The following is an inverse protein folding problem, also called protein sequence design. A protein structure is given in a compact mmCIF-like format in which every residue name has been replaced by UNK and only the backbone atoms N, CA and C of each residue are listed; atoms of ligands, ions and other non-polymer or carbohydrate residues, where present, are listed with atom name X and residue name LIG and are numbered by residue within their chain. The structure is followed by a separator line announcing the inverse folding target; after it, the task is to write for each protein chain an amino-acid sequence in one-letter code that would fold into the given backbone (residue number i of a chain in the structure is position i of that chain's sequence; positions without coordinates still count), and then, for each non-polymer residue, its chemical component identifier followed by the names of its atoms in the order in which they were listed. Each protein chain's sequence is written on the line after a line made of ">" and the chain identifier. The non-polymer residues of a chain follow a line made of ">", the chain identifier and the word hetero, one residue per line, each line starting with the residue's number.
data_IF_399048447516
#
_entry.id   IF_399048447516
#
_cell.length_a   1.000
_cell.length_b   1.000
_cell.length_c   1.000
_cell.angle_alpha   90.00
_cell.angle_beta   90.00
_cell.angle_gamma   90.00
#
_symmetry.space_group_name_H-M   'P 1'
#
loop_
_entity.id
_entity.type
_entity.pdbx_description
1 polymer ?
#
# COMPACT_ATOMS: atom_id res chain seq x y z
N UNK A 1 -26.41 -36.14 3.02
CA UNK A 1 -26.28 -34.93 3.71
C UNK A 1 -26.32 -33.85 3.15
N UNK A 2 -26.85 -32.72 3.42
CA UNK A 2 -26.55 -31.27 2.84
C UNK A 2 -25.47 -31.00 3.82
N UNK A 3 -24.24 -30.24 2.48
CA UNK A 3 -23.10 -29.91 3.28
C UNK A 3 -23.01 -28.54 2.97
N UNK A 4 -22.61 -27.89 4.32
CA UNK A 4 -22.64 -26.47 4.30
C UNK A 4 -21.48 -26.12 3.07
N UNK A 5 -21.79 -25.24 2.46
CA UNK A 5 -21.08 -24.37 1.11
C UNK A 5 -20.46 -23.11 1.23
N UNK A 6 -19.42 -22.68 1.76
CA UNK A 6 -18.60 -21.73 2.11
C UNK A 6 -18.26 -21.31 0.91
N UNK A 7 -17.80 -19.80 0.35
CA UNK A 7 -17.40 -19.34 -0.87
C UNK A 7 -15.66 -19.39 -0.44
N UNK A 8 -15.13 -19.77 -1.56
CA UNK A 8 -13.79 -19.69 -1.53
C UNK A 8 -12.89 -18.30 -1.24
N UNK A 9 -11.71 -18.18 -0.80
CA UNK A 9 -11.06 -16.78 -0.30
C UNK A 9 -9.98 -17.45 -1.67
N UNK A 10 -9.48 -16.46 -2.60
CA UNK A 10 -8.42 -16.72 -3.17
C UNK A 10 -7.56 -14.91 -3.52
N UNK A 11 -8.06 -14.48 -2.31
CA UNK A 11 -7.58 -12.93 -2.88
C UNK A 11 -8.21 -12.31 -3.13
N UNK A 12 -7.57 -10.74 -3.27
CA UNK A 12 -6.42 -10.37 -2.78
C UNK A 12 -6.37 -10.01 -1.01
N UNK A 13 -5.04 -9.96 -0.73
CA UNK A 13 -4.79 -10.37 1.19
C UNK A 13 -4.95 -8.48 1.64
N UNK A 14 -6.53 -7.80 1.50
CA UNK A 14 -6.52 -6.72 1.78
C UNK A 14 -7.80 -6.89 2.93
N UNK A 15 -7.81 -6.09 3.67
CA UNK A 15 -8.67 -5.82 5.21
C UNK A 15 -10.36 -6.12 4.51
N UNK A 16 -10.40 -5.04 3.77
CA UNK A 16 -11.82 -4.81 2.79
C UNK A 16 -11.97 -6.51 2.10
N UNK A 17 -11.40 -7.17 1.17
CA UNK A 17 -11.63 -8.15 0.77
C UNK A 17 -11.86 -9.47 1.81
N UNK A 18 -11.16 -9.51 2.89
CA UNK A 18 -10.83 -10.64 3.67
C UNK A 18 -12.22 -10.12 4.86
N UNK A 19 -12.44 -8.84 5.29
CA UNK A 19 -13.99 -8.51 6.02
C UNK A 19 -15.16 -8.97 5.05
N UNK A 20 -15.23 -8.77 4.07
CA UNK A 20 -16.40 -9.53 3.00
C UNK A 20 -16.17 -11.12 2.71
N UNK A 21 -15.46 -11.65 2.90
CA UNK A 21 -15.40 -12.94 2.79
C UNK A 21 -15.73 -13.34 3.56
N UNK A 22 -15.46 -13.30 5.35
CA UNK A 22 -15.47 -13.40 6.59
C UNK A 22 -17.08 -13.37 6.42
N UNK A 23 -17.59 -12.00 6.08
CA UNK A 23 -19.22 -12.06 6.16
C UNK A 23 -19.94 -12.72 5.49
N UNK A 24 -19.78 -12.69 3.94
CA UNK A 24 -20.12 -13.88 3.04
C UNK A 24 -19.70 -15.26 4.30
N UNK A 25 -19.09 -15.54 4.49
CA UNK A 25 -19.58 -17.09 4.94
C UNK A 25 -20.11 -16.79 6.53
N UNK A 26 -20.18 -15.82 7.14
CA UNK A 26 -20.97 -15.96 7.82
C UNK A 26 -23.03 -16.22 7.76
N UNK A 27 -23.03 -15.48 6.70
CA UNK A 27 -24.29 -15.03 6.00
C UNK A 27 -24.34 -16.69 5.86
N UNK A 28 -23.92 -17.26 4.79
CA UNK A 28 -24.19 -18.34 4.12
C UNK A 28 -24.18 -19.58 5.29
N UNK A 29 -23.42 -19.26 6.60
CA UNK A 29 -23.88 -20.41 7.28
C UNK A 29 -24.80 -20.34 8.22
N UNK A 30 -25.05 -18.75 8.40
CA UNK A 30 -26.86 -18.35 9.09
C UNK A 30 -28.03 -19.22 8.38
N UNK A 31 -27.96 -18.88 6.60
CA UNK A 31 -28.66 -19.83 6.34
C UNK A 31 -28.67 -20.69 6.27
N UNK A 32 -27.34 -21.28 6.45
CA UNK A 32 -27.39 -23.12 6.45
C UNK A 32 -28.56 -23.13 7.93
N UNK A 33 -28.11 -22.43 9.24
CA UNK A 33 -28.90 -23.03 9.83
C UNK A 33 -30.60 -23.19 10.20
N UNK A 34 -30.78 -21.89 9.31
CA UNK A 34 -32.62 -21.27 9.15
C UNK A 34 -33.06 -22.91 8.38
N UNK A 35 -32.32 -23.70 7.50
CA UNK A 35 -32.49 -24.64 6.64
C UNK A 35 -32.58 -25.56 7.65
N UNK A 36 -31.82 -25.92 8.13
CA UNK A 36 -31.39 -27.06 9.53
C UNK A 36 -31.12 -26.93 10.77
N UNK A 37 -32.45 -26.49 11.39
CA UNK A 37 -32.31 -26.05 12.96
C UNK A 37 -31.79 -26.96 13.77
N UNK A 38 -32.02 -28.24 13.86
CA UNK A 38 -31.81 -29.44 14.57
C UNK A 38 -30.10 -29.33 14.29
N UNK A 39 -29.36 -29.58 13.26
CA UNK A 39 -27.86 -29.71 12.87
C UNK A 39 -27.12 -29.96 14.15
N UNK A 40 -26.95 -31.24 14.66
CA UNK A 40 -26.03 -31.38 15.39
C UNK A 40 -24.76 -31.37 14.97
N UNK A 41 -24.00 -30.20 15.57
CA UNK A 41 -22.51 -29.90 15.46
C UNK A 41 -21.66 -30.71 15.82
N UNK A 42 -20.91 -31.52 15.25
CA UNK A 42 -20.21 -32.81 15.78
C UNK A 42 -18.91 -32.57 16.99
N UNK A 43 -18.44 -30.99 17.22
CA UNK A 43 -18.07 -30.80 18.43
C UNK A 43 -18.33 -29.57 19.23
N UNK A 44 -19.50 -30.17 19.07
CA UNK A 44 -20.40 -28.83 20.49
C UNK A 44 -21.16 -27.36 20.22
N UNK A 45 -19.76 -27.18 19.77
CA UNK A 45 -20.02 -25.50 19.04
C UNK A 45 -20.07 -25.32 18.00
N UNK A 46 -21.13 -24.70 17.66
CA UNK A 46 -21.77 -23.59 16.50
C UNK A 46 -20.16 -23.25 15.60
N UNK A 47 -19.69 -22.27 16.67
CA UNK A 47 -18.23 -21.56 15.81
C UNK A 47 -17.36 -22.17 15.85
N UNK A 48 -16.93 -23.01 16.38
CA UNK A 48 -15.68 -24.07 15.81
C UNK A 48 -16.03 -24.53 14.78
N UNK A 49 -17.69 -25.11 14.45
CA UNK A 49 -17.83 -25.66 12.68
C UNK A 49 -17.69 -24.96 11.90
N UNK A 50 -17.99 -23.92 11.90
CA UNK A 50 -18.07 -22.50 10.88
C UNK A 50 -16.58 -22.23 10.59
N UNK A 51 -15.49 -21.95 11.71
CA UNK A 51 -14.20 -21.33 11.79
C UNK A 51 -13.58 -22.92 11.43
N UNK A 52 -13.51 -23.97 11.31
CA UNK A 52 -13.10 -25.00 10.23
C UNK A 52 -13.61 -25.40 8.81
N UNK A 53 -14.71 -25.07 8.48
CA UNK A 53 -15.39 -24.99 7.78
C UNK A 53 -14.87 -23.20 6.54
N UNK A 54 -14.93 -22.26 7.46
CA UNK A 54 -14.02 -20.80 6.65
C UNK A 54 -12.93 -21.19 6.50
N UNK A 55 -11.84 -21.43 7.46
CA UNK A 55 -10.58 -22.12 7.25
C UNK A 55 -10.27 -22.91 5.74
N UNK A 56 -10.46 -23.84 5.48
CA UNK A 56 -10.81 -24.83 4.57
C UNK A 56 -11.18 -24.66 3.36
N UNK A 57 -11.79 -23.21 3.26
CA UNK A 57 -12.25 -22.51 2.02
C UNK A 57 -11.31 -21.61 1.51
N UNK A 58 -10.00 -21.39 2.25
CA UNK A 58 -8.46 -20.77 1.84
C UNK A 58 -8.05 -21.09 0.93
N UNK A 59 -8.07 -20.69 -0.26
CA UNK A 59 -7.29 -21.04 -1.66
C UNK A 59 -5.81 -21.13 -1.04
N UNK A 60 -5.37 -22.60 -1.59
CA UNK A 60 -3.92 -22.96 -1.29
C UNK A 60 -3.04 -22.32 -2.80
N UNK A 61 -3.68 -21.84 -3.75
CA UNK A 61 -2.81 -20.79 -5.09
C UNK A 61 -2.86 -19.28 -4.43
N UNK A 62 -1.55 -19.11 -5.26
CA UNK A 62 -1.03 -17.76 -5.53
C UNK A 62 -1.31 -17.05 -4.50
N UNK A 63 -1.93 -15.47 -4.19
CA UNK A 63 -1.53 -14.85 -3.03
C UNK A 63 -1.63 -15.09 -1.79
N UNK A 64 -2.45 -16.67 -1.44
CA UNK A 64 -3.05 -16.95 -0.07
C UNK A 64 -2.69 -18.05 -0.04
N UNK A 65 -1.44 -19.05 -0.42
CA UNK A 65 -0.67 -20.02 -0.03
C UNK A 65 -0.31 -20.08 1.26
N UNK A 66 0.68 -19.14 1.63
CA UNK A 66 0.87 -19.07 2.98
C UNK A 66 0.27 -18.66 4.58
N UNK A 67 -1.44 -18.54 3.90
CA UNK A 67 -2.44 -18.29 4.57
C UNK A 67 -3.00 -19.81 5.11
N UNK A 68 -3.04 -20.12 3.62
CA UNK A 68 -3.41 -22.30 3.71
C UNK A 68 -2.69 -22.69 4.52
N UNK A 69 -1.19 -22.70 4.25
CA UNK A 69 -0.51 -23.36 5.29
C UNK A 69 -0.66 -22.93 6.84
N UNK A 70 -0.71 -21.73 7.00
CA UNK A 70 -0.86 -21.37 8.13
C UNK A 70 -1.99 -21.69 8.82
N UNK A 71 -3.25 -22.05 8.00
CA UNK A 71 -4.32 -22.54 8.73
C UNK A 71 -4.01 -23.66 8.96
N UNK A 72 -3.61 -24.77 7.74
CA UNK A 72 -3.23 -26.00 7.88
C UNK A 72 -2.36 -26.34 9.35
N UNK A 73 -1.21 -25.92 9.46
CA UNK A 73 -0.52 -25.56 10.95
C UNK A 73 -1.21 -25.41 11.93
N UNK A 74 -2.12 -24.69 12.16
CA UNK A 74 -2.95 -24.28 13.59
C UNK A 74 -3.66 -25.17 14.34
N UNK A 75 -3.92 -25.35 15.23
CA UNK A 75 -4.77 -25.99 16.00
C UNK A 75 -6.10 -24.90 16.50
N UNK A 76 -6.86 -25.52 16.14
CA UNK A 76 -8.21 -24.56 16.09
C UNK A 76 -8.92 -24.22 18.08
N UNK A 77 -8.30 -25.04 18.74
CA UNK A 77 -8.43 -24.45 20.00
C UNK A 77 -7.75 -23.37 20.48
N UNK A 78 -6.76 -22.38 19.84
CA UNK A 78 -6.15 -21.44 19.99
C UNK A 78 -7.42 -20.10 19.66
N UNK A 79 -8.29 -20.20 19.26
CA UNK A 79 -9.62 -19.49 18.89
C UNK A 79 -10.47 -19.10 19.99
N UNK A 80 -10.35 -20.46 20.95
CA UNK A 80 -11.51 -20.53 22.43
C UNK A 80 -12.59 -20.43 21.99
N UNK A 81 -12.52 -21.58 20.40
CA UNK A 81 -14.19 -21.57 19.96
C UNK A 81 -14.60 -20.34 19.61
N UNK A 82 -14.50 -19.46 19.21
CA UNK A 82 -14.62 -17.83 18.84
C UNK A 82 -14.09 -17.36 17.35
N UNK A 83 -15.91 -17.53 16.98
CA UNK A 83 -16.05 -16.40 15.78
C UNK A 83 -15.18 -14.93 15.47
N UNK A 84 -15.15 -14.51 16.23
CA UNK A 84 -14.14 -13.17 16.59
C UNK A 84 -12.99 -13.09 16.72
N UNK A 85 -12.75 -14.19 17.55
CA UNK A 85 -11.70 -14.43 17.87
C UNK A 85 -10.55 -14.86 16.40
N UNK A 86 -10.87 -16.17 15.79
CA UNK A 86 -10.74 -16.60 14.31
C UNK A 86 -10.35 -15.39 13.34
N UNK A 87 -11.72 -14.58 13.30
CA UNK A 87 -11.53 -13.31 12.39
C UNK A 87 -10.01 -12.56 13.06
N UNK A 88 -9.97 -12.10 13.99
CA UNK A 88 -8.50 -11.00 14.14
C UNK A 88 -7.48 -11.73 14.08
N UNK A 89 -7.56 -13.23 14.28
CA UNK A 89 -6.13 -13.96 14.07
C UNK A 89 -5.77 -14.47 12.86
N UNK A 90 -7.26 -14.47 11.99
CA UNK A 90 -6.95 -14.94 10.50
C UNK A 90 -6.49 -13.32 9.50
N UNK A 91 -6.58 -12.66 10.36
CA UNK A 91 -6.66 -10.76 9.39
C UNK A 91 -5.37 -10.53 10.15
N UNK A 92 -4.51 -10.76 11.35
CA UNK A 92 -3.41 -10.39 12.04
C UNK A 92 -2.23 -11.57 11.07
N UNK A 93 -2.45 -12.73 10.68
CA UNK A 93 -1.64 -13.66 10.24
C UNK A 93 -1.72 -12.82 8.87
N UNK A 94 -2.47 -12.04 8.04
CA UNK A 94 -2.89 -11.94 6.66
C UNK A 94 -2.04 -10.55 6.56
N UNK A 95 -2.36 -9.70 7.04
CA UNK A 95 -2.12 -8.50 7.19
C UNK A 95 -1.06 -7.77 8.41
N UNK A 96 -0.56 -8.51 9.36
CA UNK A 96 0.08 -7.84 10.45
C UNK A 96 -0.51 -8.01 11.07
N UNK A 97 -0.04 -7.63 12.52
CA UNK A 97 -0.94 -7.53 14.16
C UNK A 97 -1.37 -6.27 13.84
N UNK A 98 -1.10 -5.05 13.36
CA UNK A 98 -1.54 -3.44 13.25
C UNK A 98 -2.66 -3.14 12.59
N UNK A 99 -2.91 -4.72 11.70
CA UNK A 99 -3.75 -4.36 10.67
C UNK A 99 -5.26 -3.33 10.51
N UNK A 100 -5.87 -3.55 12.27
CA UNK A 100 -7.03 -2.34 12.40
C UNK A 100 -6.57 -1.01 12.70
N UNK A 101 -4.51 -0.86 12.97
CA UNK A 101 -4.44 0.17 13.48
C UNK A 101 -4.44 0.83 11.81
N UNK A 102 -3.83 0.22 10.75
CA UNK A 102 -4.08 0.66 9.72
C UNK A 102 -5.16 0.99 8.82
N UNK A 103 -6.13 0.25 8.54
CA UNK A 103 -7.54 0.42 8.81
C UNK A 103 -7.88 1.80 9.15
N UNK A 104 -7.92 1.94 10.80
CA UNK A 104 -8.68 3.02 10.80
C UNK A 104 -7.27 4.33 10.38
N UNK A 105 -6.11 4.08 10.36
CA UNK A 105 -5.43 5.20 9.79
C UNK A 105 -6.27 5.40 8.31
N UNK A 106 -6.27 4.23 7.31
CA UNK A 106 -6.67 4.88 5.90
C UNK A 106 -8.22 5.27 6.24
N UNK A 107 -9.40 4.97 7.37
CA UNK A 107 -10.51 5.42 7.17
C UNK A 107 -10.35 6.68 7.67
N UNK A 108 -9.17 7.47 8.25
CA UNK A 108 -9.78 8.90 8.69
C UNK A 108 -8.44 9.50 6.99
N UNK A 109 -7.83 8.99 6.86
CA UNK A 109 -6.80 10.03 5.82
C UNK A 109 -7.68 9.93 3.96
N UNK A 110 -8.33 8.41 3.95
CA UNK A 110 -9.32 8.55 2.74
C UNK A 110 -9.60 9.55 2.11
N UNK A 111 -8.87 10.56 1.18
CA UNK A 111 -9.39 11.76 0.48
C UNK A 111 -9.92 11.65 -1.03
N UNK A 112 -10.59 12.13 -1.74
CA UNK A 112 -11.34 12.15 -2.81
C UNK A 112 -10.19 12.51 -3.71
N UNK A 113 -9.61 13.25 -3.67
CA UNK A 113 -8.66 13.48 -4.67
C UNK A 113 -8.47 13.49 -6.02
N UNK A 114 -9.76 13.99 -6.46
CA UNK A 114 -9.72 13.97 -8.22
C UNK A 114 -10.97 12.57 -8.54
N UNK A 115 -10.68 11.82 -7.61
CA UNK A 115 -11.63 10.71 -7.83
C UNK A 115 -13.51 10.82 -8.22
N UNK A 116 -13.46 9.87 -8.78
CA UNK A 116 -15.29 9.68 -8.65
C UNK A 116 -15.89 10.02 -7.09
N UNK A 117 -16.80 10.06 -6.73
CA UNK A 117 -17.16 10.89 -5.94
C UNK A 117 -17.72 9.31 -4.99
N UNK A 118 -18.59 7.73 -6.45
CA UNK A 118 -18.80 6.69 -5.53
C UNK A 118 -18.18 6.12 -5.63
N UNK A 119 -16.67 6.17 -6.07
CA UNK A 119 -15.43 4.83 -5.09
C UNK A 119 -15.12 5.44 -4.65
N UNK A 120 -14.91 7.09 -4.53
CA UNK A 120 -14.39 7.35 -2.95
C UNK A 120 -15.26 6.87 -1.64
N UNK A 121 -16.34 7.11 -1.60
CA UNK A 121 -17.33 6.61 -0.87
C UNK A 121 -18.05 4.99 -0.24
N UNK A 122 -17.18 4.39 -1.57
CA UNK A 122 -17.71 3.11 -1.19
C UNK A 122 -16.12 2.49 -0.66
N UNK A 123 -15.21 2.99 -0.80
CA UNK A 123 -14.52 2.43 0.11
C UNK A 123 -13.99 3.21 1.37
N UNK A 124 -14.56 4.43 1.33
CA UNK A 124 -14.82 4.80 3.03
C UNK A 124 -15.68 4.06 3.63
N UNK A 125 -16.78 3.27 2.99
CA UNK A 125 -17.58 2.25 3.46
C UNK A 125 -17.17 1.16 4.00
N UNK A 126 -16.39 0.70 3.20
CA UNK A 126 -15.77 -0.56 3.14
C UNK A 126 -14.59 -0.51 4.33
N UNK A 127 -14.09 0.36 4.55
CA UNK A 127 -13.11 0.64 5.69
C UNK A 127 -13.81 0.67 7.10
N UNK A 128 -15.10 1.63 6.93
CA UNK A 128 -16.00 1.49 8.52
C UNK A 128 -16.29 0.15 8.51
N UNK A 129 -17.19 -0.57 7.36
CA UNK A 129 -17.63 -2.04 7.91
C UNK A 129 -16.41 -2.91 8.14
N UNK A 130 -15.19 -3.20 7.86
CA UNK A 130 -13.52 -3.28 8.77
C UNK A 130 -14.37 -3.11 10.03
N UNK A 131 -13.90 -1.85 10.49
CA UNK A 131 -13.37 -1.43 11.70
C UNK A 131 -14.94 -2.01 12.16
N UNK A 132 -16.12 -1.61 11.67
CA UNK A 132 -17.14 -1.87 12.56
C UNK A 132 -17.66 -3.74 13.26
N UNK A 133 -17.00 -4.45 12.28
CA UNK A 133 -16.99 -5.91 11.94
C UNK A 133 -15.50 -6.33 12.68
N UNK A 134 -14.93 -5.92 13.42
CA UNK A 134 -13.97 -6.04 13.94
C UNK A 134 -13.92 -6.55 15.19
N UNK A 135 -15.18 -5.84 16.09
CA UNK A 135 -15.69 -6.48 17.30
C UNK A 135 -14.14 -6.52 18.82
N UNK A 136 -13.43 -6.45 18.49
CA UNK A 136 -11.97 -7.61 19.36
C UNK A 136 -11.31 -6.13 20.20
N UNK A 137 -11.47 -5.04 19.62
CA UNK A 137 -10.97 -3.86 20.06
C UNK A 137 -12.18 -3.07 20.40
N UNK A 138 -12.40 -3.11 21.72
CA UNK A 138 -12.97 -2.18 22.48
C UNK A 138 -13.31 -0.31 21.42
N UNK A 139 -13.50 -0.41 20.30
CA UNK A 139 -13.48 0.48 19.42
C UNK A 139 -14.87 1.33 20.24
N UNK A 140 -15.22 2.31 20.21
CA UNK A 140 -16.50 3.04 20.62
C UNK A 140 -16.67 3.56 19.28
N UNK A 141 -18.55 2.90 19.20
CA UNK A 141 -18.80 3.85 18.51
C UNK A 141 -19.38 5.06 17.65
N UNK A 142 -18.60 5.59 18.95
CA UNK A 142 -17.76 6.95 18.69
C UNK A 142 -17.52 7.47 17.83
N UNK A 143 -16.23 6.35 17.33
CA UNK A 143 -15.29 6.30 16.03
C UNK A 143 -15.48 6.40 14.58
N UNK A 144 -16.73 5.59 14.56
CA UNK A 144 -17.36 4.83 13.64
C UNK A 144 -18.36 4.87 12.96
N UNK A 145 -19.13 6.05 13.85
CA UNK A 145 -20.73 5.91 14.09
C UNK A 145 -21.06 6.97 13.14
N UNK A 146 -22.25 7.13 13.04
CA UNK A 146 -22.79 7.97 11.82
C UNK A 146 -22.75 9.25 11.85
N UNK A 147 -22.35 10.11 12.82
CA UNK A 147 -22.39 11.14 12.92
C UNK A 147 -20.65 11.59 12.81
N UNK A 148 -19.55 10.94 12.69
CA UNK A 148 -18.21 10.98 12.80
C UNK A 148 -18.24 10.38 10.94
N UNK A 149 -18.85 9.47 10.52
CA UNK A 149 -18.86 9.06 9.18
C UNK A 149 -19.58 10.10 8.36
N UNK A 150 -20.35 11.14 8.83
CA UNK A 150 -21.04 11.99 8.21
C UNK A 150 -19.85 13.14 7.81
N UNK A 151 -18.90 14.09 8.71
CA UNK A 151 -18.25 14.60 8.89
C UNK A 151 -17.14 14.36 7.85
N UNK A 152 -16.43 12.98 8.39
CA UNK A 152 -15.45 12.55 7.42
C UNK A 152 -15.53 12.41 5.91
N UNK A 153 -16.95 12.06 5.69
CA UNK A 153 -17.40 11.82 4.55
C UNK A 153 -16.76 13.11 3.68
N UNK A 154 -17.56 14.51 4.31
CA UNK A 154 -17.40 16.00 3.74
C UNK A 154 -16.18 16.31 3.52
N UNK A 155 -15.83 16.38 4.92
CA UNK A 155 -14.26 17.16 5.12
C UNK A 155 -13.44 16.35 4.21
N UNK A 156 -13.39 14.83 3.85
CA UNK A 156 -12.24 14.37 2.95
C UNK A 156 -12.79 14.14 1.34
N UNK A 157 -14.01 15.16 1.34
CA UNK A 157 -14.57 15.49 -0.51
C UNK A 157 -14.05 16.58 -0.55
N UNK A 158 -13.43 16.25 -2.43
CA UNK A 158 -13.13 17.49 -2.92
C UNK A 158 -13.59 19.13 -2.45
N UNK A 159 -12.66 19.72 -2.68
CA UNK A 159 -13.01 21.43 -1.84
C UNK A 159 -14.31 22.07 -2.41
N UNK A 160 -14.42 22.18 -3.77
CA UNK A 160 -15.81 22.31 -4.67
C UNK A 160 -16.75 22.01 -4.02
N UNK A 161 -16.60 20.37 -3.70
CA UNK A 161 -17.99 19.94 -2.81
C UNK A 161 -18.58 20.42 -1.69
N UNK A 162 -16.99 20.35 -1.01
CA UNK A 162 -17.29 21.02 0.37
C UNK A 162 -17.76 22.09 0.57
N UNK A 163 -17.68 23.58 0.16
CA UNK A 163 -17.93 24.60 -0.34
C UNK A 163 -18.97 24.44 -0.25
N UNK A 164 -19.82 24.21 -1.92
CA UNK A 164 -20.99 23.92 -2.08
C UNK A 164 -21.97 23.55 -1.39
N UNK A 165 -21.87 22.56 -0.79
CA UNK A 165 -22.65 21.49 0.42
C UNK A 165 -22.74 23.10 1.46
N UNK A 166 -21.44 23.47 2.40
CA UNK A 166 -21.53 23.96 3.69
C UNK A 166 -22.40 24.94 3.02
N UNK A 167 -22.46 25.65 2.38
CA UNK A 167 -23.04 27.15 1.52
C UNK A 167 -25.03 26.81 1.58
N UNK A 168 -25.26 25.82 1.74
CA UNK A 168 -26.75 25.71 1.31
C UNK A 168 -27.50 24.47 2.11
N UNK A 169 -26.57 24.28 3.23
CA UNK A 169 -27.05 22.83 4.00
C UNK A 169 -26.25 22.89 5.68
N UNK A 170 -27.09 23.19 6.59
CA UNK A 170 -26.52 22.79 8.01
C UNK A 170 -26.31 21.32 7.81
N UNK A 171 -25.05 20.80 7.90
CA UNK A 171 -24.44 19.10 8.07
C UNK A 171 -24.98 18.50 9.34
N UNK A 172 -25.35 19.38 10.41
CA UNK A 172 -25.30 18.61 11.83
C UNK A 172 -26.46 17.99 11.87
N UNK A 173 -27.59 18.22 10.98
CA UNK A 173 -28.91 17.61 10.87
C UNK A 173 -29.13 17.14 10.52
N UNK A 174 -28.22 16.72 8.94
CA UNK A 174 -28.77 16.34 8.01
C UNK A 174 -28.60 14.65 7.85
N UNK A 175 -28.39 13.51 7.13
CA UNK A 175 -28.29 12.28 7.50
C UNK A 175 -27.42 11.97 6.68
N UNK A 176 -26.76 10.83 7.01
CA UNK A 176 -25.30 10.05 6.24
C UNK A 176 -25.94 9.65 4.63
N UNK A 177 -27.31 9.25 4.49
CA UNK A 177 -27.81 9.33 3.10
C UNK A 177 -27.60 10.62 2.33
N UNK A 178 -28.38 12.00 2.70
CA UNK A 178 -28.45 13.03 2.51
C UNK A 178 -26.87 13.75 1.97
N UNK A 179 -25.97 13.11 3.08
CA UNK A 179 -24.73 13.84 2.38
C UNK A 179 -23.99 12.74 1.83
N UNK A 180 -24.26 11.84 1.70
CA UNK A 180 -23.35 11.21 0.28
C UNK A 180 -24.23 11.77 -0.99
N UNK A 181 -25.58 11.74 -1.15
CA UNK A 181 -26.38 12.12 -2.34
C UNK A 181 -25.83 13.88 -2.36
N UNK A 182 -25.45 14.39 -2.03
CA UNK A 182 -25.02 15.90 -1.75
C UNK A 182 -23.81 15.96 -2.54
N UNK A 183 -22.64 15.02 -2.13
CA UNK A 183 -21.70 14.72 -2.51
C UNK A 183 -21.30 14.09 -3.93
N UNK A 184 -22.05 13.24 -3.91
CA UNK A 184 -22.36 12.75 -5.37
C UNK A 184 -22.75 13.60 -6.55
N UNK A 185 -23.67 14.93 -6.09
CA UNK A 185 -23.90 15.88 -6.87
C UNK A 185 -23.46 17.13 -6.80
N UNK A 186 -22.32 17.02 -6.06
CA UNK A 186 -21.50 18.25 -5.89
C UNK A 186 -20.63 17.92 -6.70
N UNK A 187 -20.34 16.56 -6.82
CA UNK A 187 -18.95 16.19 -7.44
C UNK A 187 -19.04 16.27 -9.25
N UNK A 188 -18.60 17.18 -9.88
CA UNK A 188 -18.62 16.96 -11.80
C UNK A 188 -18.25 15.90 -11.88
N UNK A 189 -19.17 14.94 -12.58
CA UNK A 189 -18.62 13.77 -13.45
C UNK A 189 -18.26 14.18 -14.66
N UNK A 190 -16.68 13.37 -14.54
CA UNK A 190 -16.07 13.27 -15.33
C UNK A 190 -16.47 12.06 -16.73
N UNK A 191 -17.03 12.50 -17.43
CA UNK A 191 -17.46 11.80 -18.57
C UNK A 191 -16.59 10.67 -19.23
N UNK A 192 -17.23 9.64 -19.09
CA UNK A 192 -16.34 8.48 -19.65
C UNK A 192 -15.25 8.87 -20.97
N UNK A 193 -14.26 8.66 -21.04
CA UNK A 193 -13.32 8.88 -21.78
C UNK A 193 -13.91 8.30 -23.40
N UNK A 194 -14.63 9.45 -23.89
CA UNK A 194 -15.48 8.49 -24.84
C UNK A 194 -14.26 8.39 -26.00
N UNK A 195 -13.61 7.22 -26.39
CA UNK A 195 -13.18 6.53 -27.56
C UNK A 195 -13.81 5.41 -28.28
N UNK A 196 -14.58 5.59 -29.35
CA UNK A 196 -15.47 5.30 -30.26
C UNK A 196 -14.44 5.12 -31.21
N UNK A 197 -14.11 3.89 -31.30
CA UNK A 197 -13.02 3.12 -32.03
C UNK A 197 -13.64 1.32 -32.37
N UNK A 198 -14.84 1.54 -33.69
CA UNK A 198 -15.31 -0.01 -34.27
C UNK A 198 -13.93 -0.56 -34.50
N UNK A 199 -14.45 -2.29 -34.17
CA UNK A 199 -13.95 -2.96 -34.97
C UNK A 199 -14.86 -4.12 -34.49
N UNK A 200 -15.72 -5.12 -34.64
CA UNK A 200 -16.50 -5.90 -34.41
C UNK A 200 -15.45 -7.41 -35.27
N UNK A 201 -14.57 -8.13 -34.68
CA UNK A 201 -14.36 -9.07 -35.52
C UNK A 201 -14.33 -10.45 -34.21
N UNK A 202 -15.03 -11.25 -34.59
CA UNK A 202 -14.86 -12.90 -34.18
C UNK A 202 -13.85 -13.21 -34.55
N UNK A 203 -13.03 -14.26 -33.86
CA UNK A 203 -11.80 -15.06 -33.96
C UNK A 203 -11.35 -15.76 -32.68
N UNK A 204 -11.74 -17.46 -33.13
CA UNK A 204 -11.40 -18.02 -31.71
C UNK A 204 -10.05 -18.35 -31.39
N UNK A 205 -9.71 -18.62 -30.39
CA UNK A 205 -8.65 -18.70 -29.24
C UNK A 205 -7.54 -19.50 -29.76
N UNK A 206 -6.34 -19.11 -29.91
CA UNK A 206 -5.24 -19.40 -30.25
C UNK A 206 -4.24 -19.44 -29.09
N UNK A 207 -3.82 -20.73 -28.96
CA UNK A 207 -2.77 -20.73 -27.29
C UNK A 207 -1.68 -20.34 -27.47
N UNK A 208 -0.92 -19.09 -27.03
CA UNK A 208 0.48 -18.65 -27.39
C UNK A 208 0.38 -18.57 -25.52
N UNK A 209 1.28 -19.30 -24.76
CA UNK A 209 1.67 -18.20 -23.91
C UNK A 209 2.33 -16.93 -23.46
N UNK A 210 1.93 -15.79 -23.55
CA UNK A 210 2.82 -14.67 -22.64
C UNK A 210 2.29 -14.31 -21.73
N UNK A 211 3.17 -13.98 -20.41
CA UNK A 211 3.15 -13.40 -19.25
C UNK A 211 2.15 -12.44 -19.21
N UNK A 212 0.84 -12.86 -18.13
CA UNK A 212 -0.01 -12.00 -17.79
C UNK A 212 0.05 -11.17 -17.62
N UNK A 213 -0.36 -10.20 -17.84
CA UNK A 213 -0.76 -9.00 -17.94
C UNK A 213 0.54 -8.25 -16.58
N UNK A 214 1.28 -6.89 -16.63
CA UNK A 214 1.85 -6.32 -16.34
C UNK A 214 0.64 -5.50 -16.20
N UNK A 215 0.31 -4.67 -15.16
CA UNK A 215 -0.56 -3.68 -14.88
C UNK A 215 0.81 -2.42 -14.89
N UNK A 216 0.95 -1.28 -16.04
CA UNK A 216 1.73 -0.70 -16.21
C UNK A 216 1.91 0.91 -15.18
N UNK A 217 1.48 0.78 -13.89
CA UNK A 217 1.19 1.57 -12.99
C UNK A 217 1.80 1.15 -11.72
N UNK A 218 3.28 2.46 -11.50
CA UNK A 218 3.77 3.31 -10.49
C UNK A 218 4.02 1.90 -9.00
N UNK A 219 4.90 1.48 -8.71
CA UNK A 219 4.69 0.96 -7.39
C UNK A 219 4.89 2.17 -6.34
N UNK A 220 4.68 2.01 -5.09
CA UNK A 220 5.45 2.50 -3.77
C UNK A 220 5.38 1.45 -3.14
N UNK A 221 6.41 2.03 -2.05
CA UNK A 221 6.43 1.02 -1.47
C UNK A 221 6.04 1.69 0.22
N UNK A 222 5.31 0.85 0.83
CA UNK A 222 4.71 1.52 1.99
C UNK A 222 5.99 1.97 2.89
N UNK A 223 5.80 2.90 4.24
CA UNK A 223 6.06 3.61 5.23
C UNK A 223 7.15 2.76 6.10
N UNK A 224 6.69 1.52 5.58
CA UNK A 224 7.82 0.42 6.90
C UNK A 224 8.27 -0.75 5.98
N UNK A 225 8.42 -0.52 4.50
CA UNK A 225 9.55 -1.43 3.92
C UNK A 225 11.16 -0.64 3.84
N UNK A 226 11.51 -1.88 4.78
CA UNK A 226 13.01 -0.82 4.92
C UNK A 226 13.07 -1.37 6.63
N UNK A 227 12.33 -2.22 7.33
CA UNK A 227 12.73 -3.00 8.66
C UNK A 227 13.75 -4.23 8.56
N UNK A 228 14.66 -3.59 8.92
CA UNK A 228 15.62 -4.29 9.35
C UNK A 228 14.87 -5.42 10.43
N UNK A 229 14.42 -6.51 10.39
CA UNK A 229 14.21 -7.22 11.20
C UNK A 229 14.73 -6.79 12.41
N UNK A 230 13.97 -6.66 13.60
CA UNK A 230 14.85 -6.14 15.02
C UNK A 230 15.40 -8.12 15.59
N UNK A 231 15.02 -9.24 14.74
CA UNK A 231 15.52 -10.53 15.16
C UNK A 231 16.49 -10.81 14.51
N UNK A 232 17.34 -10.52 14.80
CA UNK A 232 18.91 -11.16 15.23
C UNK A 232 19.96 -10.75 15.88
N UNK A 233 19.44 -10.49 17.69
CA UNK A 233 20.84 -10.36 18.56
C UNK A 233 22.18 -11.16 18.28
N UNK A 234 22.64 -10.64 17.13
CA UNK A 234 24.20 -11.85 16.58
C UNK A 234 24.46 -11.53 15.03
N UNK A 235 23.82 -11.46 14.39
CA UNK A 235 24.52 -11.11 12.80
C UNK A 235 24.26 -9.71 12.69
N UNK A 236 25.57 -8.65 12.25
CA UNK A 236 25.86 -7.31 12.11
C UNK A 236 25.59 -7.57 10.89
N UNK A 237 25.37 -8.27 9.82
CA UNK A 237 24.51 -8.51 8.26
C UNK A 237 23.18 -8.37 8.30
N UNK A 238 22.97 -7.54 8.73
CA UNK A 238 21.53 -7.23 7.70
C UNK A 238 21.32 -7.31 5.90
N UNK A 239 21.53 -8.37 5.15
CA UNK A 239 21.31 -8.48 4.06
C UNK A 239 20.63 -7.55 3.46
N UNK A 240 21.17 -6.10 2.60
CA UNK A 240 20.24 -5.61 1.76
C UNK A 240 19.60 -6.43 0.44
N UNK A 241 18.41 -6.83 0.38
CA UNK A 241 17.76 -7.72 0.26
C UNK A 241 17.80 -7.72 -1.45
N UNK A 242 18.47 -7.91 -2.35
CA UNK A 242 18.24 -7.73 -3.41
C UNK A 242 16.95 -7.80 -3.77
N UNK A 243 16.55 -6.87 -4.86
CA UNK A 243 15.31 -6.71 -5.26
C UNK A 243 14.87 -7.68 -6.51
N UNK A 244 15.26 -8.97 -6.50
CA UNK A 244 14.97 -9.80 -7.59
C UNK A 244 13.32 -10.87 -7.74
N UNK A 245 12.93 -10.30 -6.52
CA UNK A 245 11.63 -10.71 -6.40
C UNK A 245 10.33 -9.79 -6.06
N UNK A 246 9.67 -9.53 -7.06
CA UNK A 246 8.72 -8.60 -7.30
C UNK A 246 7.28 -8.85 -7.14
N UNK A 247 7.40 -10.47 -6.97
CA UNK A 247 5.94 -10.82 -6.63
C UNK A 247 5.87 -10.41 -5.08
N UNK A 248 6.00 -10.50 -4.22
CA UNK A 248 5.88 -10.35 -2.53
C UNK A 248 5.22 -8.97 -2.59
N UNK A 249 5.25 -7.59 -3.33
CA UNK A 249 4.58 -6.27 -3.61
C UNK A 249 3.33 -5.88 -3.06
N UNK A 250 2.38 -5.59 -2.37
CA UNK A 250 1.12 -5.05 -2.25
C UNK A 250 0.57 -3.87 -3.86
N UNK A 251 -0.22 -4.39 -3.98
CA UNK A 251 -1.11 -3.69 -5.07
C UNK A 251 -1.82 -2.33 -4.72
N UNK A 252 -1.08 -1.25 -4.13
CA UNK A 252 -1.92 0.13 -4.29
C UNK A 252 -0.60 0.65 -4.89
N UNK A 253 -1.89 1.47 -5.79
CA UNK A 253 -1.06 2.34 -7.40
C UNK A 253 -1.45 3.76 -7.12
N UNK A 254 -0.41 4.34 -7.61
CA UNK A 254 -0.78 5.72 -8.23
C UNK A 254 0.47 6.20 -8.94
N UNK A 255 -0.19 6.84 -9.80
CA UNK A 255 0.98 6.81 -10.22
C UNK A 255 2.17 8.27 -10.51
N UNK A 256 3.03 7.92 -10.52
CA UNK A 256 4.48 8.91 -9.96
C UNK A 256 4.68 9.40 -11.21
N UNK A 257 4.59 10.50 -11.29
CA UNK A 257 4.89 11.33 -12.46
C UNK A 257 6.59 10.95 -12.48
N UNK A 258 7.24 11.97 -13.44
CA UNK A 258 8.45 11.66 -14.13
C UNK A 258 9.27 12.64 -12.96
N UNK A 259 10.45 12.30 -12.43
CA UNK A 259 11.32 13.25 -12.07
C UNK A 259 11.86 13.66 -12.53
N UNK A 260 11.85 15.40 -12.63
CA UNK A 260 12.19 16.49 -12.89
C UNK A 260 13.81 16.93 -12.55
N UNK A 261 14.02 16.88 -11.00
CA UNK A 261 15.29 17.46 -10.75
C UNK A 261 15.77 16.30 -9.68
N UNK A 262 16.81 16.43 -9.52
CA UNK A 262 17.56 16.03 -8.43
C UNK A 262 18.87 16.77 -7.70
N UNK A 263 18.55 16.33 -6.06
CA UNK A 263 19.46 17.61 -5.62
C UNK A 263 20.10 16.44 -4.58
N UNK A 264 21.43 16.37 -4.59
CA UNK A 264 22.28 15.57 -3.40
C UNK A 264 23.03 16.89 -2.38
N UNK A 265 22.90 16.37 -1.27
CA UNK A 265 23.64 17.64 0.08
C UNK A 265 25.14 16.69 0.57
N UNK A 266 26.17 17.46 0.95
CA UNK A 266 26.79 17.19 2.02
C UNK A 266 27.04 18.28 3.12
N UNK A 267 27.45 17.77 4.47
CA UNK A 267 27.91 17.97 4.96
C UNK A 267 29.26 19.55 5.36
N UNK A 268 29.82 19.74 6.31
CA UNK A 268 30.77 20.29 6.12
C UNK A 268 32.00 19.80 6.28
N UNK A 269 32.28 18.60 6.09
CA UNK A 269 32.82 17.34 5.99
C UNK A 269 33.33 16.28 4.57
N UNK A 270 32.12 16.96 3.97
CA UNK A 270 31.88 16.64 2.54
C UNK A 270 31.12 15.19 2.65
N UNK A 271 30.54 14.73 3.59
CA UNK A 271 30.33 13.55 4.03
C UNK A 271 28.17 13.21 3.37
N UNK A 272 28.09 12.48 2.94
CA UNK A 272 26.23 12.78 2.60
C UNK A 272 25.52 13.15 3.39
N UNK A 273 24.81 13.95 3.07
CA UNK A 273 23.93 14.38 4.33
C UNK A 273 22.45 14.10 4.07
N UNK A 274 22.12 14.35 2.38
CA UNK A 274 20.71 13.82 1.89
C UNK A 274 20.49 14.36 0.93
N UNK A 275 19.00 13.83 -0.34
CA UNK A 275 18.92 14.06 -1.48
C UNK A 275 17.40 14.56 -1.27
N UNK A 276 16.98 15.04 -2.38
CA UNK A 276 16.10 15.31 -2.79
C UNK A 276 15.28 15.05 -4.41
N UNK A 277 14.38 14.69 -4.74
CA UNK A 277 13.57 14.42 -6.25
C UNK A 277 12.49 14.85 -6.24
N UNK A 278 12.40 16.26 -6.84
CA UNK A 278 11.62 17.17 -7.63
C UNK A 278 10.68 16.26 -8.72
N UNK A 279 9.08 16.10 -8.48
CA UNK A 279 8.80 15.66 -9.50
C UNK A 279 7.87 16.31 -9.86
N UNK A 280 6.95 16.15 -11.73
CA UNK A 280 6.67 17.16 -12.46
C UNK A 280 5.21 18.00 -11.98
N UNK A 281 4.85 17.78 -10.82
CA UNK A 281 3.41 17.86 -10.63
C UNK A 281 2.94 18.36 -9.42
N UNK A 282 3.59 18.71 -8.54
CA UNK A 282 3.54 19.09 -6.92
C UNK A 282 3.66 20.28 -6.61
N UNK A 283 2.94 21.40 -6.38
CA UNK A 283 3.24 22.62 -5.77
C UNK A 283 3.92 22.90 -4.37
N UNK A 284 3.40 21.13 -4.19
CA UNK A 284 4.46 21.17 -2.57
C UNK A 284 5.51 20.01 -3.07
N UNK A 285 6.69 19.99 -3.25
CA UNK A 285 7.47 19.31 -3.32
C UNK A 285 7.88 18.37 -2.49
N UNK A 286 7.48 17.20 -2.54
CA UNK A 286 7.63 16.27 -2.00
C UNK A 286 9.29 15.52 -1.85
N UNK A 287 9.97 16.40 -1.06
CA UNK A 287 10.89 15.61 -0.53
C UNK A 287 11.00 14.70 0.03
N UNK A 288 11.30 14.01 -1.04
CA UNK A 288 11.43 12.01 -0.41
C UNK A 288 12.51 12.01 -0.01
N UNK A 289 13.43 11.78 0.90
CA UNK A 289 14.44 12.38 1.66
C UNK A 289 14.24 13.34 2.38
N UNK A 290 14.59 13.12 4.10
CA UNK A 290 14.57 14.28 4.74
C UNK A 290 15.44 15.34 4.47
N UNK A 291 14.92 16.67 4.21
CA UNK A 291 15.73 17.47 4.07
C UNK A 291 16.29 17.69 4.98
N UNK A 292 17.98 17.13 5.00
CA UNK A 292 18.63 17.36 6.78
C UNK A 292 18.17 18.21 7.63
N UNK A 293 17.97 17.66 8.83
CA UNK A 293 16.84 18.83 9.93
C UNK A 293 17.96 20.22 9.93
N UNK A 294 17.32 21.17 9.98
CA UNK A 294 17.34 22.75 9.74
C UNK A 294 19.18 23.19 10.91
N UNK A 295 19.29 21.62 11.40
CA UNK A 295 20.45 22.26 12.07
C UNK A 295 22.24 21.58 11.66
N UNK A 296 21.70 20.91 10.44
CA UNK A 296 22.78 20.51 10.02
C UNK A 296 23.33 21.77 8.47
N UNK A 297 24.43 22.46 8.92
CA UNK A 297 24.58 23.63 8.01
C UNK A 297 25.43 22.56 7.06
N UNK A 298 24.33 22.88 5.89
CA UNK A 298 24.58 22.59 4.43
C UNK A 298 26.15 23.32 4.07
N UNK A 299 26.40 22.95 3.12
CA UNK A 299 27.70 23.64 2.55
C UNK A 299 28.25 23.23 0.90
N UNK A 300 27.68 22.37 0.60
CA UNK A 300 27.55 21.72 -0.51
C UNK A 300 26.83 21.02 -1.40
N UNK A 301 26.02 21.29 -2.49
CA UNK A 301 25.53 20.54 -3.09
C UNK A 301 25.64 20.21 -4.69
N UNK A 302 25.34 19.20 -5.08
CA UNK A 302 24.72 19.08 -6.68
C UNK A 302 23.67 18.79 -6.82
N UNK A 303 23.23 19.50 -8.39
CA UNK A 303 22.07 19.09 -8.86
C UNK A 303 21.90 18.58 -10.35
N UNK A 304 20.72 18.02 -10.52
CA UNK A 304 20.59 17.38 -11.93
C UNK A 304 19.05 17.89 -12.68
N UNK A 305 18.96 18.20 -13.65
CA UNK A 305 17.43 18.25 -14.39
C UNK A 305 17.30 17.25 -15.11
N UNK A 306 16.43 16.39 -15.08
CA UNK A 306 16.25 15.68 -15.92
C UNK A 306 15.33 16.09 -17.05
N UNK A 307 15.80 15.62 -18.54
CA UNK A 307 14.69 16.30 -19.82
C UNK A 307 13.36 15.30 -19.87
N UNK A 308 12.60 16.08 -20.82
CA UNK A 308 11.24 14.98 -20.84
C UNK A 308 11.72 13.85 -21.49
N UNK A 309 10.88 12.24 -20.25
CA UNK A 309 11.35 11.17 -20.95
C UNK A 309 12.69 10.27 -20.33
N UNK A 310 13.35 11.28 -19.74
CA UNK A 310 14.55 10.85 -19.06
C UNK A 310 14.34 10.52 -17.42
N UNK A 311 15.00 9.07 -17.38
CA UNK A 311 14.57 8.38 -15.98
C UNK A 311 15.92 8.10 -15.40
N UNK A 312 15.51 8.39 -14.01
CA UNK A 312 17.00 7.28 -12.91
C UNK A 312 16.72 6.21 -13.16
N UNK A 313 18.07 5.36 -13.74
CA UNK A 313 18.06 4.18 -14.00
C UNK A 313 18.82 3.19 -13.18
N UNK A 314 20.17 4.04 -12.11
CA UNK A 314 21.45 3.01 -11.47
C UNK A 314 21.56 4.45 -10.59
N UNK A 315 21.41 4.03 -9.50
CA UNK A 315 22.27 4.80 -8.37
C UNK A 315 23.24 3.68 -7.60
N UNK A 316 24.01 4.60 -7.52
CA UNK A 316 25.64 3.99 -7.28
C UNK A 316 26.18 4.70 -6.11
N UNK A 317 25.83 4.08 -4.61
CA UNK A 317 26.86 3.97 -3.52
C UNK A 317 28.09 4.29 -2.87
N UNK A 318 28.95 4.75 -2.44
CA UNK A 318 30.13 5.25 -2.14
C UNK A 318 30.22 4.91 -0.73
N UNK A 319 31.05 3.99 0.16
CA UNK A 319 31.11 3.77 1.67
C UNK A 319 32.43 4.15 1.86
N UNK A 320 32.77 4.61 2.97
CA UNK A 320 34.42 5.01 4.03
C UNK A 320 34.00 3.56 4.63
N UNK A 321 33.06 3.50 5.34
CA UNK A 321 32.80 2.22 6.91
C UNK A 321 31.76 1.62 6.52
N UNK A 322 31.61 0.55 6.89
CA UNK A 322 30.52 -0.29 6.12
C UNK A 322 29.26 -0.16 6.50
N UNK A 323 28.77 1.18 7.07
CA UNK A 323 27.51 1.90 6.92
C UNK A 323 27.46 3.44 6.65
N UNK A 324 28.76 4.30 6.30
CA UNK A 324 28.58 5.04 6.17
C UNK A 324 28.89 5.99 4.78
N UNK A 325 27.59 6.55 4.20
CA UNK A 325 27.28 6.95 2.76
C UNK A 325 28.82 7.71 3.00
N UNK A 326 29.47 7.55 2.29
CA UNK A 326 30.22 9.00 1.82
C UNK A 326 30.04 9.69 0.07
N UNK A 327 29.75 8.88 -0.71
CA UNK A 327 29.40 9.67 -1.91
C UNK A 327 27.94 8.76 -2.20
N UNK A 328 27.26 9.68 -2.99
CA UNK A 328 26.21 9.07 -4.23
C UNK A 328 26.47 9.12 -5.66
N UNK A 329 26.59 8.58 -6.62
CA UNK A 329 26.40 8.54 -8.27
C UNK A 329 25.40 8.53 -8.70
N UNK A 330 23.98 8.65 -9.19
CA UNK A 330 23.16 8.43 -9.72
C UNK A 330 23.50 8.51 -11.46
N UNK A 331 23.36 8.05 -12.50
CA UNK A 331 23.30 7.52 -13.62
C UNK A 331 21.84 7.78 -14.64
N UNK A 332 21.35 8.21 -15.20
CA UNK A 332 19.57 8.30 -16.15
C UNK A 332 19.90 7.67 -17.35
N UNK A 333 18.92 7.27 -17.92
CA UNK A 333 18.90 6.72 -19.19
C UNK A 333 17.91 7.73 -20.33
N UNK A 334 18.22 8.20 -21.11
CA UNK A 334 17.19 8.87 -22.27
C UNK A 334 17.26 8.13 -23.35
N UNK A 335 15.58 7.83 -23.50
CA UNK A 335 15.21 7.32 -25.07
C UNK A 335 15.69 8.00 -25.82
N UNK A 336 16.07 9.33 -26.13
CA UNK A 336 16.31 10.36 -27.38
C UNK A 336 18.08 10.44 -27.09
N UNK A 337 18.47 10.07 -26.37
CA UNK A 337 19.78 10.39 -26.27
C UNK A 337 20.93 9.77 -25.78
N UNK A 338 22.24 10.04 -25.07
CA UNK A 338 23.40 9.37 -24.02
C UNK A 338 22.78 10.29 -22.86
N UNK A 339 22.51 9.11 -21.70
CA UNK A 339 22.45 9.67 -20.27
C UNK A 339 23.19 10.81 -19.73
N UNK A 340 22.54 11.04 -18.44
CA UNK A 340 23.69 12.05 -17.66
C UNK A 340 23.92 11.37 -16.17
N UNK A 341 24.75 11.79 -16.21
CA UNK A 341 25.48 11.18 -14.16
C UNK A 341 25.81 12.22 -13.27
N UNK A 342 25.21 12.01 -12.10
CA UNK A 342 25.28 13.44 -11.24
C UNK A 342 25.80 12.47 -9.98
N UNK A 343 26.99 12.93 -9.22
CA UNK A 343 27.82 12.61 -8.75
C UNK A 343 28.26 13.06 -7.39
N UNK A 344 27.80 13.39 -6.29
CA UNK A 344 28.19 14.18 -5.23
C UNK A 344 28.97 13.33 -3.83
N UNK A 345 29.99 13.45 -2.65
CA UNK A 345 31.12 14.38 -4.20
C UNK A 345 31.93 13.57 -4.88
N UNK A 346 32.87 14.08 -6.05
CA UNK A 346 33.54 13.62 -7.06
C UNK A 346 34.79 13.05 -6.29
N UNK A 347 34.37 11.96 -5.70
CA UNK A 347 35.67 11.16 -5.12
C UNK A 347 35.07 9.55 -5.69
N UNK A 348 36.21 8.46 -5.39
CA UNK A 348 36.01 7.08 -5.75
C UNK A 348 35.94 6.82 -4.78
N UNK A 349 34.66 6.48 -3.83
CA UNK A 349 34.86 5.65 -2.78
C UNK A 349 35.76 3.78 -2.41
N UNK A 350 36.01 3.43 -1.51
CA UNK A 350 37.05 2.16 -1.26
C UNK A 350 35.93 1.23 -1.28
N UNK A 351 34.53 1.17 -1.00
CA UNK A 351 33.70 -0.02 -1.32
C UNK A 351 32.58 0.85 -2.42
N UNK A 352 31.53 0.40 -2.75
CA UNK A 352 30.80 0.54 -3.91
C UNK A 352 29.62 -0.34 -4.06
N UNK A 353 28.56 -0.10 -3.98
CA UNK A 353 26.97 -0.26 -3.59
C UNK A 353 26.47 -0.09 -5.16
N UNK A 354 25.98 -0.69 -6.21
CA UNK A 354 24.75 -0.49 -6.77
C UNK A 354 23.32 -1.07 -7.21
N UNK A 355 22.27 -0.29 -7.29
CA UNK A 355 21.34 -0.65 -7.45
C UNK A 355 20.60 -0.18 -8.61
N UNK A 356 19.83 -1.27 -9.18
CA UNK A 356 19.54 -0.89 -10.64
C UNK A 356 18.18 -0.96 -10.07
N UNK A 357 17.53 -0.37 -11.45
CA UNK A 357 16.02 -0.50 -11.80
C UNK A 357 15.76 -1.34 -12.37
N UNK A 358 14.71 -2.73 -12.29
CA UNK A 358 14.74 -3.36 -13.28
C UNK A 358 14.21 -2.97 -14.44
N UNK A 359 14.54 -4.11 -15.97
CA UNK A 359 13.77 -3.35 -17.12
C UNK A 359 12.28 -3.32 -16.84
N UNK A 360 11.55 -2.09 -17.53
CA UNK A 360 10.52 -1.38 -17.43
C UNK A 360 10.37 -0.85 -16.41
N UNK A 361 11.16 -0.59 -15.54
CA UNK A 361 11.10 0.42 -14.16
C UNK A 361 12.13 1.41 -14.31
N UNK A 362 11.89 2.64 -13.29
CA UNK A 362 12.62 3.64 -13.13
C UNK A 362 12.65 4.38 -11.44
N UNK A 363 13.83 4.71 -11.29
CA UNK A 363 13.85 4.82 -9.52
C UNK A 363 13.31 6.49 -9.13
N UNK A 364 12.50 6.64 -8.36
CA UNK A 364 11.77 8.13 -8.49
C UNK A 364 12.05 7.99 -6.62
N UNK A 365 13.11 7.29 -6.15
CA UNK A 365 13.40 8.07 -4.58
C UNK A 365 14.06 6.47 -4.08
N UNK A 366 14.44 6.92 -2.70
CA UNK A 366 15.78 6.08 -2.01
C UNK A 366 14.47 6.10 -0.43
N UNK A 367 14.96 5.20 0.26
CA UNK A 367 14.59 5.11 1.68
C UNK A 367 15.50 3.92 2.83
N UNK A 368 16.04 5.12 3.24
CA UNK A 368 17.11 4.23 4.38
C UNK A 368 16.78 4.04 6.39
N UNK A 369 17.16 3.59 6.83
CA UNK A 369 16.91 3.69 8.39
C UNK A 369 18.24 4.59 8.69
N UNK A 370 18.16 5.83 9.26
CA UNK A 370 19.37 6.40 10.06
C UNK A 370 19.36 6.09 11.44
N UNK A 371 20.01 6.21 12.18
CA UNK A 371 20.60 6.07 13.48
C UNK A 371 21.36 7.32 13.53
N UNK A 372 20.27 8.52 14.17
CA UNK A 372 21.34 10.01 14.50
C UNK A 372 22.67 10.14 15.20
N UNK A 373 22.64 9.11 16.13
CA UNK A 373 23.74 9.18 17.12
C UNK A 373 25.04 8.51 16.51
N UNK A 374 24.78 7.60 15.27
CA UNK A 374 25.93 7.02 14.74
C UNK A 374 26.41 7.21 13.24
N UNK A 375 25.51 7.91 12.93
CA UNK A 375 25.19 8.30 11.23
C UNK A 375 25.92 6.93 10.65
N UNK A 376 25.21 5.46 10.99
CA UNK A 376 25.29 4.89 9.99
C UNK A 376 23.60 4.12 9.57
N UNK A 377 23.94 3.83 8.18
CA UNK A 377 23.04 3.30 7.52
C UNK A 377 22.85 1.71 7.88
N UNK A 378 21.20 1.29 8.20
CA UNK A 378 21.09 -0.33 8.62
C UNK A 378 20.33 -0.64 7.19
N UNK A 379 19.70 -0.04 6.40
CA UNK A 379 19.61 -0.45 5.64
C UNK A 379 19.01 0.80 4.54
N UNK A 380 18.88 0.28 3.17
CA UNK A 380 18.83 1.19 1.73
C UNK A 380 17.59 0.77 0.91
N UNK A 381 16.63 1.20 0.36
CA UNK A 381 15.58 0.13 -0.13
C UNK A 381 15.33 1.59 -1.41
N UNK A 382 14.88 1.54 -2.85
CA UNK A 382 14.90 1.94 -4.01
C UNK A 382 12.76 2.05 -3.74
N UNK A 383 12.68 3.25 -4.17
CA UNK A 383 11.63 3.42 -4.83
C UNK A 383 11.63 3.70 -6.04
N UNK A 384 10.93 2.41 -6.76
CA UNK A 384 10.44 2.29 -8.36
C UNK A 384 9.06 2.34 -8.54
N UNK A 385 9.18 3.35 -10.09
CA UNK A 385 8.05 3.15 -10.18
C UNK A 385 7.93 2.33 -12.16
N UNK A 386 6.92 2.21 -12.44
CA UNK A 386 7.43 1.61 -13.82
C UNK A 386 7.33 2.37 -15.10
N UNK A 387 7.96 2.68 -16.33
CA UNK A 387 8.49 3.53 -17.08
C UNK A 387 7.14 4.32 -18.00
#
# INVERSE_FOLDING_TARGET
>A
MSKLELPAFSGPLTATAMNEWLLRCKQEFEVFQLDYPSFAYPNGSRDRFLIVHAGNKISDNGVTHDLADWWRSTEISNFNNNWDEFKHQIMAQSLGSHWLAHTLKAYFTTRQEGRNADTYLRELNELRSVISNSKISKISKAVYGDEVFKYLMLYNSAPAAVEQILDRYDIVTVSVTDVKEKIQKATPRNPPDSQAGNSDQVSAPDNSGSPSHFNPDGYIMPEYWGSTSSAYKGSPYAEITNFNDINHLPYQSRTIKGVTKITLWGDKSNRFAGYSFDLEDHYDSWTMGNPPPARIEQTTSAQMILQQGEYVNVVTLGFDAPFCIRSMRITTTNPLGPGQSLQWPAITPGRVKTLAAPNGWKVVGFRGIFNDGDRIFRGLGLILAPL
#
